data_IF_973833287903
#
_entry.id   IF_973833287903
#
_cell.length_a   1.000
_cell.length_b   1.000
_cell.length_c   1.000
_cell.angle_alpha   90.00
_cell.angle_beta   90.00
_cell.angle_gamma   90.00
#
_symmetry.space_group_name_H-M   'P 1'
#
loop_
_entity.id
_entity.type
_entity.pdbx_description
1 polymer ?
#
# COMPACT_ATOMS: atom_id res chain seq x y z
N UNK A 1 -10.01 -14.43 2.76
CA UNK A 1 -9.16 -14.27 2.71
C UNK A 1 -7.19 -14.84 3.21
N UNK A 2 -6.52 -15.02 2.34
CA UNK A 2 -5.16 -15.38 2.45
C UNK A 2 -4.32 -14.14 3.11
N UNK A 3 -3.63 -14.57 3.71
CA UNK A 3 -2.19 -13.36 4.37
C UNK A 3 -1.30 -13.91 4.25
N UNK A 4 -0.19 -13.05 3.83
CA UNK A 4 1.33 -13.02 3.93
C UNK A 4 1.53 -12.74 5.01
N UNK A 5 2.47 -13.68 5.62
CA UNK A 5 3.19 -13.53 6.88
C UNK A 5 4.75 -13.60 6.24
N UNK A 6 5.88 -12.62 6.83
CA UNK A 6 7.21 -13.47 6.54
C UNK A 6 7.97 -12.22 8.09
N UNK A 7 8.94 -13.37 8.57
CA UNK A 7 9.40 -12.97 10.21
C UNK A 7 10.81 -13.41 9.23
N UNK A 8 11.70 -11.70 9.29
CA UNK A 8 13.54 -12.00 9.41
C UNK A 8 13.66 -12.09 10.60
N UNK A 9 14.48 -12.95 11.17
CA UNK A 9 15.72 -13.10 12.16
C UNK A 9 14.69 -12.84 13.38
N UNK A 10 13.29 -13.40 12.95
CA UNK A 10 12.59 -13.34 14.21
C UNK A 10 11.60 -12.15 14.51
N UNK A 11 12.01 -10.97 13.53
CA UNK A 11 10.78 -9.85 13.66
C UNK A 11 9.68 -10.14 12.55
N UNK A 12 8.34 -10.01 12.74
CA UNK A 12 7.71 -9.79 12.16
C UNK A 12 7.86 -8.38 11.32
N UNK A 13 8.24 -8.91 9.83
CA UNK A 13 8.05 -7.65 8.61
C UNK A 13 7.12 -7.48 8.11
N UNK A 14 6.59 -8.63 7.23
CA UNK A 14 5.42 -8.46 6.45
C UNK A 14 4.38 -9.23 6.82
N UNK A 15 2.99 -8.42 6.98
CA UNK A 15 1.87 -8.68 7.61
C UNK A 15 0.94 -8.16 6.26
N UNK A 16 0.07 -8.82 5.86
CA UNK A 16 -0.50 -8.45 4.68
C UNK A 16 -1.45 -9.10 3.84
N UNK A 17 -3.06 -9.02 3.45
CA UNK A 17 -3.50 -9.44 2.83
C UNK A 17 -2.51 -9.68 1.23
N UNK A 18 -2.65 -11.05 0.58
CA UNK A 18 -1.70 -11.55 -0.65
C UNK A 18 -2.05 -10.60 -1.58
N UNK A 19 -4.01 -10.52 -1.84
CA UNK A 19 -4.31 -9.53 -2.96
C UNK A 19 -3.48 -8.06 -3.05
N UNK A 20 -3.54 -7.59 -1.63
CA UNK A 20 -2.53 -6.29 -1.63
C UNK A 20 -1.38 -6.32 -1.26
N UNK A 21 -0.72 -7.38 -1.04
CA UNK A 21 0.85 -7.72 -0.44
C UNK A 21 1.46 -7.58 -2.54
N UNK A 22 0.47 -8.18 -3.47
CA UNK A 22 1.03 -8.52 -4.79
C UNK A 22 0.17 -7.25 -6.05
N UNK A 23 -0.34 -6.18 -5.19
CA UNK A 23 -0.49 -5.09 -6.15
C UNK A 23 -2.18 -5.55 -7.02
N UNK A 24 -2.64 -6.42 -6.60
CA UNK A 24 -4.00 -6.83 -7.74
C UNK A 24 -5.42 -6.38 -6.72
N UNK A 25 -5.00 -6.35 -5.55
CA UNK A 25 -6.13 -5.33 -4.72
C UNK A 25 -7.32 -6.56 -4.48
N UNK A 26 -8.21 -6.05 -4.30
CA UNK A 26 -9.94 -6.91 -4.16
C UNK A 26 -10.16 -7.86 -5.45
N UNK A 27 -10.64 -8.59 -5.28
CA UNK A 27 -10.69 -9.99 -6.28
C UNK A 27 -9.85 -10.16 -7.01
N UNK A 28 -8.35 -10.03 -6.94
CA UNK A 28 -7.01 -10.05 -7.47
C UNK A 28 -7.38 -10.41 -9.27
N UNK A 29 -7.48 -9.21 -9.37
CA UNK A 29 -7.21 -9.64 -10.54
C UNK A 29 -5.75 -9.09 -11.60
N UNK A 30 -5.59 -9.44 -12.98
CA UNK A 30 -4.43 -9.32 -13.28
C UNK A 30 -3.65 -7.81 -13.17
N UNK A 31 -2.06 -7.93 -12.87
CA UNK A 31 -1.88 -6.21 -11.98
C UNK A 31 -0.18 -7.10 -12.32
N UNK A 32 0.31 -5.87 -12.79
CA UNK A 32 2.14 -5.77 -13.25
C UNK A 32 2.62 -4.60 -12.97
N UNK A 33 3.81 -4.55 -11.92
CA UNK A 33 4.66 -3.58 -12.37
C UNK A 33 5.96 -4.13 -11.63
N UNK A 34 7.39 -3.00 -11.78
CA UNK A 34 8.52 -3.84 -11.31
C UNK A 34 8.47 -4.80 -10.15
N UNK A 35 7.83 -4.81 -8.89
CA UNK A 35 8.46 -5.59 -7.77
C UNK A 35 7.41 -6.33 -7.88
N UNK A 36 6.37 -6.03 -8.38
CA UNK A 36 4.93 -7.22 -7.78
C UNK A 36 3.87 -7.41 -9.19
N UNK A 37 3.58 -8.67 -9.27
CA UNK A 37 2.86 -9.23 -10.02
C UNK A 37 1.53 -10.15 -9.66
N UNK A 38 0.24 -10.25 -9.99
CA UNK A 38 -0.60 -11.22 -10.40
C UNK A 38 -1.35 -11.27 -11.81
N UNK A 39 -1.16 -12.75 -12.16
CA UNK A 39 -1.87 -12.91 -13.48
C UNK A 39 -3.20 -13.19 -13.27
N UNK A 40 -3.54 -12.78 -12.38
CA UNK A 40 -5.45 -12.70 -12.04
C UNK A 40 -5.47 -14.52 -11.99
N UNK A 41 -5.23 -15.32 -12.15
CA UNK A 41 -5.24 -17.09 -12.24
C UNK A 41 -4.61 -17.90 -10.62
N UNK A 42 -4.07 -16.79 -9.66
CA UNK A 42 -3.52 -17.61 -8.33
C UNK A 42 -2.31 -17.49 -8.79
N UNK A 43 -1.79 -17.18 -9.59
CA UNK A 43 -0.08 -17.14 -9.58
C UNK A 43 0.27 -15.35 -9.12
N UNK A 44 1.09 -15.23 -8.21
CA UNK A 44 1.84 -14.15 -8.05
C UNK A 44 3.40 -14.58 -7.85
N UNK A 45 3.75 -12.95 -8.11
CA UNK A 45 5.39 -12.98 -8.20
C UNK A 45 5.82 -11.38 -7.45
N UNK A 46 6.54 -12.04 -6.60
CA UNK A 46 7.17 -10.47 -5.93
C UNK A 46 9.02 -10.56 -6.56
N UNK A 47 9.47 -9.59 -6.35
CA UNK A 47 10.64 -9.12 -6.67
C UNK A 47 11.23 -8.02 -5.72
N UNK A 48 10.80 -7.88 -4.58
CA UNK A 48 11.03 -6.90 -3.54
C UNK A 48 12.70 -7.64 -3.02
N UNK A 49 13.70 -7.15 -2.69
CA UNK A 49 14.58 -7.80 -2.16
C UNK A 49 14.51 -7.95 -0.61
N UNK A 50 14.51 -8.91 0.24
CA UNK A 50 14.31 -9.35 0.95
C UNK A 50 15.55 -9.33 2.22
N UNK A 51 16.45 -8.67 2.66
CA UNK A 51 17.81 -8.66 3.29
C UNK A 51 17.35 -9.89 4.83
N UNK A 52 17.75 -10.54 4.83
CA UNK A 52 18.00 -11.24 6.52
C UNK A 52 19.19 -11.68 7.09
N UNK A 53 19.44 -11.54 8.26
CA UNK A 53 21.14 -11.93 8.86
C UNK A 53 21.39 -13.49 8.58
N UNK A 54 19.89 -14.13 9.12
CA UNK A 54 20.31 -15.57 9.76
C UNK A 54 19.15 -16.37 9.04
N UNK A 55 18.07 -16.18 8.95
CA UNK A 55 16.41 -16.75 9.00
C UNK A 55 15.68 -15.98 8.19
N UNK A 56 14.84 -16.48 7.21
CA UNK A 56 13.40 -16.27 6.68
C UNK A 56 12.53 -16.86 7.14
N UNK A 57 11.55 -16.76 7.84
CA UNK A 57 10.32 -17.65 7.81
C UNK A 57 9.36 -16.81 6.71
N UNK A 58 8.42 -18.02 6.26
CA UNK A 58 7.45 -17.60 5.47
C UNK A 58 6.03 -18.13 5.63
N UNK A 59 5.01 -17.61 6.06
CA UNK A 59 3.87 -18.69 5.99
C UNK A 59 2.97 -17.70 4.92
N UNK A 60 1.57 -18.81 4.92
CA UNK A 60 0.78 -18.32 4.11
C UNK A 60 -0.76 -19.15 4.94
N UNK A 61 -1.02 -17.54 5.70
CA UNK A 61 -2.08 -17.82 6.53
C UNK A 61 -3.71 -17.68 5.90
N UNK A 62 -4.65 -18.56 5.93
CA UNK A 62 -5.94 -18.53 5.70
C UNK A 62 -7.01 -18.17 6.66
N UNK A 63 -7.89 -16.46 6.59
CA UNK A 63 -9.21 -16.55 7.64
C UNK A 63 -10.31 -17.28 7.38
N UNK A 64 -10.26 -18.20 6.09
CA UNK A 64 -11.58 -18.72 5.97
C UNK A 64 -11.32 -20.59 6.15
N UNK A 65 -12.47 -21.06 6.47
CA UNK A 65 -12.45 -22.49 6.28
C UNK A 65 -12.37 -23.30 4.84
N UNK A 66 -12.02 -22.23 3.67
CA UNK A 66 -12.17 -23.25 2.52
C UNK A 66 -10.65 -23.58 2.01
N UNK A 67 -10.38 -24.94 2.07
CA UNK A 67 -9.05 -25.57 1.81
C UNK A 67 -8.62 -24.73 0.39
N UNK A 68 -7.16 -25.16 0.59
CA UNK A 68 -6.28 -24.21 -0.44
C UNK A 68 -4.97 -25.01 -0.88
N UNK A 69 -4.01 -25.36 -1.70
CA UNK A 69 -2.83 -25.85 -2.00
C UNK A 69 -2.44 -24.64 -2.77
N UNK A 70 -1.19 -24.27 -2.24
CA UNK A 70 -0.29 -23.43 -2.43
C UNK A 70 1.17 -24.08 -3.00
N UNK A 71 1.60 -23.43 -4.01
CA UNK A 71 3.18 -23.93 -3.91
C UNK A 71 3.78 -22.34 -3.94
N UNK A 72 5.38 -22.62 -3.10
CA UNK A 72 6.23 -21.43 -2.83
C UNK A 72 6.94 -21.40 -3.46
N UNK A 73 7.71 -20.43 -4.63
CA UNK A 73 9.16 -20.59 -4.68
C UNK A 73 9.93 -19.54 -4.33
N UNK A 74 10.91 -19.77 -3.55
CA UNK A 74 11.78 -19.00 -3.65
C UNK A 74 12.94 -18.42 -4.39
N UNK A 75 13.50 -17.72 -4.40
CA UNK A 75 15.20 -17.41 -4.69
C UNK A 75 15.89 -16.58 -3.82
N UNK A 76 17.12 -17.53 -3.33
CA UNK A 76 17.93 -17.17 -2.05
C UNK A 76 19.45 -16.72 -2.82
N UNK A 77 20.25 -15.58 -2.63
CA UNK A 77 21.36 -15.46 -2.59
C UNK A 77 22.01 -14.49 -1.81
N UNK A 78 23.47 -15.11 -1.66
CA UNK A 78 24.44 -14.50 -0.57
C UNK A 78 24.28 -12.97 -0.58
N UNK A 79 24.38 -12.51 0.68
CA UNK A 79 23.82 -10.87 0.87
C UNK A 79 25.10 -10.49 2.00
N UNK A 80 25.51 -9.26 2.06
CA UNK A 80 26.55 -8.40 2.53
C UNK A 80 25.95 -7.73 3.69
N UNK A 81 25.67 -8.45 4.88
CA UNK A 81 25.20 -7.88 5.91
C UNK A 81 25.89 -6.86 6.43
N UNK A 82 25.30 -5.86 6.51
CA UNK A 82 26.24 -4.79 7.22
C UNK A 82 24.99 -3.91 8.75
N UNK A 83 26.21 -2.90 8.89
CA UNK A 83 24.93 -1.83 10.00
C UNK A 83 24.29 -1.37 9.47
N UNK A 84 24.40 -1.13 8.28
CA UNK A 84 23.53 -0.33 7.63
C UNK A 84 22.26 -0.71 6.22
N UNK A 85 22.00 -2.31 6.45
CA UNK A 85 20.93 -3.04 6.04
C UNK A 85 19.63 -2.53 6.77
N UNK A 86 18.79 -2.86 6.06
CA UNK A 86 17.24 -2.63 6.58
C UNK A 86 16.63 -3.59 6.03
N UNK A 87 15.62 -4.20 7.11
CA UNK A 87 14.39 -4.90 6.79
C UNK A 87 13.62 -4.77 5.74
N UNK A 88 12.88 -5.57 4.86
CA UNK A 88 11.95 -5.25 4.00
C UNK A 88 11.11 -5.66 4.92
N UNK A 89 9.89 -4.64 4.69
CA UNK A 89 8.50 -4.34 5.83
C UNK A 89 7.36 -3.84 4.56
N UNK A 90 6.03 -5.00 4.93
CA UNK A 90 5.00 -4.46 4.53
C UNK A 90 3.56 -4.82 5.74
N UNK A 91 3.29 -3.33 5.12
CA UNK A 91 2.46 -3.52 6.21
C UNK A 91 1.15 -3.26 5.85
N UNK A 92 -0.58 -3.44 6.93
CA UNK A 92 -1.89 -3.09 6.32
C UNK A 92 -2.68 -2.58 7.00
N UNK A 93 -3.38 -1.73 6.46
CA UNK A 93 -4.40 -0.75 7.46
C UNK A 93 -5.80 -0.77 6.23
N UNK A 94 -6.91 -1.14 7.25
CA UNK A 94 -8.18 -1.24 6.28
C UNK A 94 -9.30 -0.83 7.33
N UNK A 95 -10.25 -0.17 6.80
CA UNK A 95 -11.28 0.96 7.46
C UNK A 95 -12.17 1.19 6.46
N UNK A 96 -13.85 0.82 7.21
CA UNK A 96 -14.69 0.83 6.24
C UNK A 96 -15.71 1.85 6.92
N UNK A 97 -16.47 2.57 5.58
CA UNK A 97 -17.12 3.75 5.76
C UNK A 97 -16.79 5.12 6.13
N UNK A 98 -15.35 4.99 5.85
CA UNK A 98 -14.23 6.15 6.10
C UNK A 98 -15.68 7.59 5.20
N UNK A 99 -16.04 8.59 6.25
CA UNK A 99 -16.81 9.63 5.30
C UNK A 99 -15.58 10.62 4.78
N UNK A 100 -16.34 10.65 3.70
CA UNK A 100 -16.04 11.80 2.56
C UNK A 100 -16.90 12.92 2.14
N UNK A 101 -16.50 13.90 1.96
CA UNK A 101 -17.47 15.31 1.81
C UNK A 101 -16.55 16.18 0.59
N UNK A 102 -17.41 17.02 -0.16
CA UNK A 102 -17.37 18.06 -1.02
C UNK A 102 -16.94 19.50 -0.11
N UNK A 103 -17.07 19.94 0.80
CA UNK A 103 -16.83 21.29 1.27
C UNK A 103 -15.67 21.32 1.22
N UNK A 104 -13.91 21.98 0.53
CA UNK A 104 -13.31 21.92 0.46
C UNK A 104 -12.09 22.69 1.83
N UNK A 105 -13.45 23.30 2.14
CA UNK A 105 -12.87 24.74 3.80
C UNK A 105 -13.75 24.07 4.50
N UNK A 106 -13.99 22.90 4.44
CA UNK A 106 -15.05 21.94 5.86
C UNK A 106 -13.78 22.12 6.89
N UNK A 107 -14.12 22.60 8.26
CA UNK A 107 -13.32 22.58 9.50
C UNK A 107 -13.28 21.02 9.96
N UNK A 108 -14.11 20.25 8.94
CA UNK A 108 -14.52 18.55 9.34
C UNK A 108 -13.32 17.85 8.71
N UNK A 109 -13.22 18.22 7.78
CA UNK A 109 -12.01 17.45 6.70
C UNK A 109 -11.37 16.63 7.29
N UNK A 110 -11.32 15.26 7.10
CA UNK A 110 -10.50 14.37 7.57
C UNK A 110 -9.37 14.02 6.75
N UNK A 111 -7.91 13.95 7.03
CA UNK A 111 -6.98 13.21 6.79
C UNK A 111 -6.72 11.76 7.29
N UNK A 112 -7.23 10.86 6.08
CA UNK A 112 -6.91 9.46 6.85
C UNK A 112 -5.86 8.81 6.97
N UNK A 113 -4.90 8.64 8.20
CA UNK A 113 -3.74 8.01 8.12
C UNK A 113 -3.86 7.09 7.47
N UNK A 114 -2.95 6.42 6.64
CA UNK A 114 -2.70 5.43 5.41
C UNK A 114 -1.43 4.80 5.89
N UNK A 115 -0.43 5.43 6.45
CA UNK A 115 0.30 4.42 7.65
C UNK A 115 1.17 5.44 8.52
N UNK A 116 2.00 5.10 9.90
CA UNK A 116 3.11 5.97 10.05
C UNK A 116 3.94 5.21 10.44
N UNK A 117 5.01 5.19 10.20
CA UNK A 117 6.21 4.58 10.68
C UNK A 117 7.12 5.41 11.65
N UNK A 118 8.03 4.73 12.73
CA UNK A 118 9.22 4.89 13.29
C UNK A 118 10.02 4.22 13.09
N UNK A 119 11.12 5.14 13.80
CA UNK A 119 12.36 4.06 13.76
C UNK A 119 12.96 4.86 12.18
N UNK A 120 14.24 4.48 11.64
CA UNK A 120 14.90 4.67 10.14
C UNK A 120 14.12 3.92 9.12
N UNK A 121 13.83 4.54 8.06
CA UNK A 121 14.10 3.89 7.14
C UNK A 121 13.92 4.36 5.63
N UNK A 122 13.01 3.61 4.38
CA UNK A 122 12.70 4.69 3.12
C UNK A 122 11.72 3.71 2.70
N UNK A 123 10.16 4.37 2.97
CA UNK A 123 9.52 4.01 2.07
C UNK A 123 9.39 3.92 0.04
N UNK A 124 8.45 3.01 0.14
CA UNK A 124 9.11 2.46 -1.18
C UNK A 124 7.97 2.06 -2.18
N UNK A 125 6.54 2.51 -1.62
CA UNK A 125 5.12 2.85 -2.10
C UNK A 125 4.32 1.93 -1.53
N UNK A 126 3.15 1.55 -2.10
CA UNK A 126 2.11 1.01 -1.53
C UNK A 126 0.86 0.68 -2.70
N UNK A 127 -0.31 0.55 -2.28
CA UNK A 127 -1.62 0.02 -3.09
C UNK A 127 -2.56 -0.01 -1.53
N UNK A 128 -3.26 1.38 -2.68
CA UNK A 128 -4.59 1.29 -2.15
C UNK A 128 -5.56 0.72 -3.00
N UNK A 129 -6.37 -0.32 -2.22
CA UNK A 129 -7.71 -0.97 -2.71
C UNK A 129 -9.01 -0.80 -2.04
N UNK A 130 -9.94 -0.35 -3.19
CA UNK A 130 -10.72 0.57 -2.01
C UNK A 130 -12.29 0.40 -2.69
N UNK A 131 -13.40 0.25 -1.85
CA UNK A 131 -14.71 0.44 -2.56
C UNK A 131 -15.26 1.98 -2.30
N UNK A 132 -15.79 2.36 -3.57
CA UNK A 132 -16.06 3.94 -3.21
C UNK A 132 -17.98 3.95 -3.83
N UNK A 133 -18.69 4.14 -2.25
CA UNK A 133 -20.11 3.92 -1.83
C UNK A 133 -20.89 5.24 -2.54
N UNK A 134 -19.46 6.41 -3.28
CA UNK A 134 -20.03 7.90 -3.98
C UNK A 134 -20.32 7.63 -5.26
N UNK A 135 -21.37 8.49 -5.80
CA UNK A 135 -22.01 7.89 -6.92
C UNK A 135 -20.82 8.18 -8.64
N UNK A 136 -19.53 9.61 -7.74
CA UNK A 136 -19.04 9.97 -8.60
C UNK A 136 -17.66 9.64 -8.19
N UNK A 137 -16.59 10.34 -8.39
CA UNK A 137 -15.17 10.46 -7.85
C UNK A 137 -15.39 10.93 -6.51
N UNK A 138 -14.13 9.64 -5.75
CA UNK A 138 -14.16 10.05 -4.25
C UNK A 138 -12.58 10.54 -3.88
N UNK A 139 -12.12 10.80 -4.59
CA UNK A 139 -10.30 11.30 -3.92
C UNK A 139 -9.90 12.40 -4.91
N UNK A 140 -10.58 13.73 -4.53
CA UNK A 140 -10.22 15.15 -4.62
C UNK A 140 -8.65 15.58 -3.97
N UNK A 141 -8.51 14.43 -2.44
CA UNK A 141 -8.04 14.78 -1.41
C UNK A 141 -6.64 14.75 -1.33
N UNK A 142 -5.59 15.41 -0.83
CA UNK A 142 -4.27 15.43 -1.32
C UNK A 142 -3.61 14.43 -0.60
N UNK A 143 -2.37 13.81 -1.34
CA UNK A 143 -1.49 13.03 -0.29
C UNK A 143 -0.92 14.24 0.62
N UNK A 144 -0.53 13.60 1.78
CA UNK A 144 0.35 14.69 2.74
C UNK A 144 1.24 13.84 2.96
N UNK A 145 2.65 13.55 3.44
CA UNK A 145 3.65 13.24 3.91
C UNK A 145 4.74 13.97 4.50
N UNK A 146 4.62 13.46 5.67
CA UNK A 146 5.28 14.51 6.86
C UNK A 146 6.34 13.44 7.17
N UNK A 147 8.10 14.18 6.99
CA UNK A 147 9.33 13.08 7.64
C UNK A 147 9.78 14.17 8.65
N UNK A 148 10.03 13.02 9.30
CA UNK A 148 10.84 13.54 11.21
C UNK A 148 10.06 14.19 11.84
N UNK A 149 10.60 15.36 11.70
CA UNK A 149 9.55 16.43 11.88
C UNK A 149 9.10 17.38 11.66
N UNK A 150 9.10 17.67 10.46
CA UNK A 150 8.45 18.49 9.89
C UNK A 150 7.11 18.75 10.40
N UNK A 151 6.38 19.95 10.14
CA UNK A 151 5.93 20.70 10.71
C UNK A 151 4.36 20.94 10.21
N UNK A 152 5.03 21.33 8.44
CA UNK A 152 4.37 21.27 7.58
C UNK A 152 4.68 19.96 6.59
N UNK A 153 3.95 19.31 5.78
CA UNK A 153 4.00 17.75 4.85
C UNK A 153 5.21 18.47 3.70
N UNK A 154 6.05 17.71 4.02
CA UNK A 154 7.12 17.31 3.32
C UNK A 154 7.41 16.97 1.85
N UNK A 155 5.68 16.40 1.51
CA UNK A 155 5.49 16.09 -0.07
C UNK A 155 3.75 16.76 0.43
N UNK A 156 2.77 17.26 -0.39
CA UNK A 156 1.87 17.29 -0.61
C UNK A 156 1.74 17.46 -1.68
N UNK A 157 0.23 17.02 -2.25
CA UNK A 157 0.28 16.57 -3.72
C UNK A 157 -1.55 17.46 -3.92
N UNK A 158 -1.93 17.03 -4.88
CA UNK A 158 -3.38 17.45 -5.37
C UNK A 158 -4.34 17.08 -5.91
N UNK A 159 -5.01 15.75 -5.24
CA UNK A 159 -5.46 14.26 -5.40
C UNK A 159 -4.88 12.90 -5.27
N UNK A 160 -5.80 12.39 -5.35
CA UNK A 160 -5.50 10.69 -5.10
C UNK A 160 -4.91 10.44 -6.53
N UNK A 161 -5.83 10.43 -7.30
CA UNK A 161 -5.62 10.45 -8.85
C UNK A 161 -4.13 10.52 -9.10
N UNK A 162 -3.79 11.93 -9.19
CA UNK A 162 -2.43 12.64 -9.50
C UNK A 162 -1.45 12.29 -8.46
N UNK A 163 -1.47 11.02 -7.05
CA UNK A 163 -0.45 10.43 -6.48
C UNK A 163 -0.12 9.51 -7.23
N UNK A 164 -1.20 9.05 -7.33
CA UNK A 164 -0.97 7.42 -8.64
C UNK A 164 -1.32 7.75 -10.08
N UNK A 165 -0.60 8.55 -10.60
CA UNK A 165 -0.30 8.93 -11.87
C UNK A 165 -1.72 8.58 -12.79
N UNK A 166 -2.74 9.06 -12.41
CA UNK A 166 -3.94 8.37 -13.55
C UNK A 166 -4.92 9.45 -13.34
N UNK A 167 -4.13 10.97 -13.53
CA UNK A 167 -5.04 12.76 -13.44
C UNK A 167 -6.50 12.17 -14.75
N UNK A 168 -7.61 13.12 -14.32
CA UNK A 168 -9.21 13.07 -14.41
C UNK A 168 -9.75 11.69 -13.73
N UNK A 169 -9.19 11.49 -13.09
CA UNK A 169 -9.95 10.49 -12.19
C UNK A 169 -9.51 8.86 -12.92
N UNK A 170 -9.50 7.81 -12.21
CA UNK A 170 -9.13 6.47 -12.96
C UNK A 170 -11.00 5.73 -13.59
N UNK A 171 -10.26 6.34 -14.52
CA UNK A 171 -11.73 5.60 -15.51
C UNK A 171 -11.32 4.69 -16.10
N UNK A 172 -10.22 3.95 -16.35
CA UNK A 172 -9.64 2.99 -16.94
C UNK A 172 -8.56 1.82 -16.40
N UNK A 173 -8.33 0.76 -16.00
CA UNK A 173 -7.13 0.59 -15.93
C UNK A 173 -6.48 -0.15 -16.83
N UNK A 174 -5.09 0.17 -16.15
CA UNK A 174 -3.52 0.61 -16.85
C UNK A 174 -2.35 0.03 -15.80
N UNK A 175 -1.26 -0.50 -16.53
CA UNK A 175 0.49 -0.45 -15.95
C UNK A 175 1.38 -0.30 -16.51
N UNK A 176 2.01 0.42 -15.75
CA UNK A 176 3.36 0.77 -15.85
C UNK A 176 4.22 0.22 -15.18
N UNK A 177 5.60 0.51 -15.14
CA UNK A 177 6.73 -0.44 -14.44
C UNK A 177 6.81 -0.34 -12.73
N UNK A 178 6.57 0.99 -12.37
CA UNK A 178 6.12 1.58 -11.19
C UNK A 178 5.02 2.26 -10.72
N UNK A 179 3.41 2.29 -11.04
CA UNK A 179 2.66 2.35 -10.79
C UNK A 179 0.98 1.59 -11.84
N UNK A 180 -0.04 1.37 -10.99
CA UNK A 180 -1.21 1.19 -11.93
C UNK A 180 -2.43 1.38 -11.26
N UNK A 181 -3.41 0.92 -12.51
CA UNK A 181 -4.53 1.25 -11.36
C UNK A 181 -5.43 -0.64 -11.97
N UNK A 182 -5.20 -1.59 -11.41
CA UNK A 182 -5.10 -3.31 -11.89
C UNK A 182 -6.92 -3.34 -12.04
N UNK A 183 -7.85 -2.18 -11.55
CA UNK A 183 -8.94 -2.55 -11.22
C UNK A 183 -9.71 -0.98 -10.82
N UNK A 184 -10.49 -0.86 -11.84
CA UNK A 184 -11.58 0.01 -11.78
C UNK A 184 -13.06 -0.18 -11.97
N UNK A 185 -14.04 -0.88 -11.42
CA UNK A 185 -15.05 -1.35 -12.24
C UNK A 185 -16.13 -0.52 -12.85
N UNK A 186 -16.23 1.24 -12.93
CA UNK A 186 -16.82 1.98 -13.44
C UNK A 186 -16.34 2.87 -14.08
N UNK A 187 -16.87 3.37 -14.70
CA UNK A 187 -16.37 4.88 -15.13
C UNK A 187 -16.17 6.24 -14.69
N UNK A 188 -17.78 6.16 -13.71
CA UNK A 188 -17.84 7.10 -12.62
C UNK A 188 -16.99 6.82 -11.42
N UNK A 189 -16.61 5.57 -11.47
CA UNK A 189 -15.60 5.24 -10.26
C UNK A 189 -15.87 4.63 -9.27
N UNK A 190 -17.54 4.65 -8.95
CA UNK A 190 -18.36 4.06 -8.09
C UNK A 190 -17.66 2.51 -8.14
N UNK A 191 -17.77 1.67 -7.16
CA UNK A 191 -17.63 0.34 -7.01
C UNK A 191 -15.97 0.03 -6.62
N UNK A 192 -15.51 -0.95 -6.56
CA UNK A 192 -14.11 -0.84 -6.50
C UNK A 192 -13.15 -0.67 -7.33
N UNK A 193 -12.30 0.01 -7.03
CA UNK A 193 -10.99 0.41 -7.27
C UNK A 193 -9.67 -0.10 -6.89
N UNK A 194 -8.69 -0.33 -7.12
CA UNK A 194 -7.69 -0.23 -6.75
C UNK A 194 -6.11 0.33 -7.63
N UNK A 195 -5.61 0.67 -7.13
CA UNK A 195 -3.98 1.47 -6.90
C UNK A 195 -3.25 1.16 -6.75
N UNK A 196 -1.68 1.14 -7.54
CA UNK A 196 -0.52 0.50 -7.03
C UNK A 196 0.42 1.78 -7.29
N UNK A 197 1.17 2.44 -6.23
CA UNK A 197 3.07 3.25 -6.67
C UNK A 197 3.51 2.37 -5.98
N UNK A 198 4.57 1.76 -6.46
CA UNK A 198 5.93 1.59 -6.15
C UNK A 198 7.14 2.51 -6.61
N UNK A 199 7.99 3.01 -5.83
CA UNK A 199 8.95 3.50 -5.71
C UNK A 199 10.89 3.33 -6.21
N UNK A 200 11.56 3.31 -7.20
CA UNK A 200 12.94 3.32 -6.75
C UNK A 200 13.67 4.46 -6.86
N UNK A 201 14.10 5.24 -7.35
CA UNK A 201 15.43 5.92 -7.67
C UNK A 201 14.20 7.58 -6.68
N UNK A 202 13.22 7.26 -6.34
CA UNK A 202 12.30 8.32 -5.93
C UNK A 202 11.89 7.87 -4.38
N UNK A 203 12.29 6.98 -4.00
CA UNK A 203 12.15 6.15 -2.74
C UNK A 203 12.55 7.58 -1.52
N UNK A 204 11.60 7.43 -0.34
CA UNK A 204 11.33 8.35 0.37
C UNK A 204 12.22 8.19 1.50
N UNK A 205 13.33 8.48 2.23
CA UNK A 205 14.21 8.31 3.46
C UNK A 205 13.45 9.27 4.63
N UNK A 206 13.57 8.75 5.73
CA UNK A 206 13.20 9.16 6.96
C UNK A 206 14.42 8.31 8.23
N UNK A 207 14.39 9.29 8.82
CA UNK A 207 15.75 9.26 10.20
C UNK A 207 14.74 9.01 11.53
N UNK A 208 13.55 9.33 11.92
CA UNK A 208 13.23 9.06 12.66
C UNK A 208 11.30 8.50 12.43
N UNK A 209 11.04 9.58 11.65
CA UNK A 209 9.68 9.11 11.68
C UNK A 209 9.20 9.34 9.70
N UNK A 210 8.04 8.63 9.50
CA UNK A 210 6.95 8.93 8.26
C UNK A 210 5.75 8.72 8.67
N UNK A 211 5.14 9.94 8.34
CA UNK A 211 3.66 9.47 8.58
C UNK A 211 2.80 10.05 7.00
N UNK A 212 2.30 9.10 6.17
CA UNK A 212 1.57 9.43 5.32
C UNK A 212 0.04 9.23 5.40
N UNK A 213 -0.85 10.21 5.48
CA UNK A 213 -2.08 10.72 5.37
C UNK A 213 -2.76 10.96 3.69
N UNK A 214 -3.91 10.71 3.44
CA UNK A 214 -4.75 10.73 2.66
C UNK A 214 -6.33 11.83 3.05
N UNK A 215 -6.38 13.19 2.19
CA UNK A 215 -7.13 13.80 2.67
C UNK A 215 -8.59 13.34 1.78
N UNK A 216 -9.67 13.52 3.12
CA UNK A 216 -10.79 12.84 2.47
C UNK A 216 -11.74 13.50 1.81
N UNK A 217 -11.57 13.80 0.52
CA UNK A 217 -12.36 14.94 -0.17
C UNK A 217 -13.14 13.98 -1.95
N UNK A 218 -13.84 14.52 -1.78
CA UNK A 218 -14.70 13.67 -2.85
C UNK A 218 -15.71 14.82 -4.14
N UNK A 219 -16.43 14.57 -4.99
CA UNK A 219 -17.20 15.43 -5.63
C UNK A 219 -18.76 15.19 -5.56
N UNK A 220 -19.10 14.09 -4.21
CA UNK A 220 -19.70 14.14 -3.52
C UNK A 220 -19.64 13.62 -2.22
N UNK A 221 -20.69 13.96 -1.06
CA UNK A 221 -20.88 13.86 0.32
C UNK A 221 -20.86 11.40 -0.01
N UNK A 222 -20.01 11.64 0.85
CA UNK A 222 -20.67 9.82 1.12
C UNK A 222 -19.00 9.34 1.84
N UNK A 223 -18.99 7.96 1.32
CA UNK A 223 -18.11 6.98 2.02
C UNK A 223 -17.31 6.24 1.31
N UNK A 224 -16.16 6.05 1.92
CA UNK A 224 -15.22 4.85 0.86
C UNK A 224 -15.05 3.67 1.91
N UNK A 225 -14.57 2.66 1.62
CA UNK A 225 -13.85 1.38 2.27
C UNK A 225 -12.62 1.20 1.53
N UNK A 226 -11.38 1.73 2.69
CA UNK A 226 -10.64 1.51 2.04
C UNK A 226 -9.37 0.67 2.59
N UNK A 227 -8.50 -0.04 2.05
CA UNK A 227 -7.72 -1.03 2.33
C UNK A 227 -5.92 -0.76 1.91
N UNK A 228 -5.35 -0.41 2.66
CA UNK A 228 -3.73 0.53 2.30
C UNK A 228 -2.92 -1.35 2.52
N UNK A 229 -1.90 -0.86 1.39
CA UNK A 229 -0.78 -2.07 1.91
C UNK A 229 0.76 -1.22 1.68
N UNK A 230 1.49 -0.66 2.69
CA UNK A 230 2.61 0.35 2.59
C UNK A 230 3.81 -0.74 2.22
N UNK A 231 4.99 -0.35 1.67
CA UNK A 231 5.89 -0.91 1.53
C UNK A 231 6.82 -0.38 1.81
N UNK A 232 7.85 -0.59 2.71
CA UNK A 232 8.78 -0.11 2.76
C UNK A 232 9.94 -0.38 3.64
N UNK A 233 11.55 -0.27 3.75
CA UNK A 233 12.74 -0.44 4.43
C UNK A 233 13.00 -0.13 5.51
N UNK A 234 13.18 -0.75 6.90
CA UNK A 234 13.67 -0.36 8.05
C UNK A 234 14.64 -1.12 8.75
N UNK A 235 15.35 -0.68 9.93
CA UNK A 235 16.01 -1.01 11.03
C UNK A 235 15.01 -2.05 11.96
N UNK A 236 16.12 -3.36 12.57
CA UNK A 236 15.21 -3.96 13.23
C UNK A 236 14.38 -3.11 14.70
N UNK A 237 14.44 -1.80 14.51
CA UNK A 237 13.59 -1.80 15.85
C UNK A 237 12.56 -0.54 14.96
N UNK A 238 12.31 -0.27 13.81
CA UNK A 238 11.28 0.54 13.14
C UNK A 238 10.37 -0.39 12.97
N UNK A 239 9.00 0.78 13.23
CA UNK A 239 7.72 -0.49 13.13
C UNK A 239 6.65 0.64 12.85
N UNK A 240 5.57 -0.08 12.28
CA UNK A 240 4.49 0.80 11.32
C UNK A 240 3.36 0.64 12.28
N UNK A 241 2.48 1.70 13.16
CA UNK A 241 1.84 1.68 13.58
C UNK A 241 0.55 0.77 12.83
N UNK A 242 0.19 -0.28 13.70
CA UNK A 242 -0.90 -1.22 13.33
C UNK A 242 -2.47 -0.52 13.88
N UNK A 243 -3.17 -0.48 13.11
CA UNK A 243 -4.39 -0.03 13.27
C UNK A 243 -5.53 -1.23 13.09
N UNK A 244 -5.91 -2.31 13.81
CA UNK A 244 -6.51 -3.23 13.75
C UNK A 244 -8.29 -3.05 13.96
#
# INVERSE_FOLDING_TARGET
RTWLRIDFDGIRCVWCPLDCFFGAGTGAPASSNWYVSSDGKGTFTSRWVMPYAEHADLRLEKRTDIPFTAVITGYVDDFDWTAQTLYFHATYHDETSIPVNNDYNSPDNLDWNFTTITGRGVYCGDVLSLYNHCPDWYGEGDEKIWIDNDTFPSFMGTGTEDYYNCSWAPVVPFATPFGGAPRADEASSHGYNTFVRTRNLDVIPFGQRLQFDLEMLSWNPGAVDYRAAAFWYGTAASAATEKN
#
